data_IF_469738909177
#
_entry.id   IF_469738909177
#
_cell.length_a   1.000
_cell.length_b   1.000
_cell.length_c   1.000
_cell.angle_alpha   90.00
_cell.angle_beta   90.00
_cell.angle_gamma   90.00
#
_symmetry.space_group_name_H-M   'P 1'
#
loop_
_entity.id
_entity.type
_entity.pdbx_description
1 polymer ?
#
# COMPACT_ATOMS: atom_id res chain seq x y z
N UNK A 1 12.85 -0.30 -18.67
CA UNK A 1 11.17 -0.56 -19.17
C UNK A 1 10.40 -0.52 -17.69
N UNK A 2 11.03 -1.63 -17.08
CA UNK A 2 9.92 -1.70 -15.51
C UNK A 2 10.45 -0.32 -14.70
N UNK A 3 11.32 0.39 -14.39
CA UNK A 3 10.96 1.02 -13.58
C UNK A 3 10.31 2.57 -14.27
N UNK A 4 10.03 2.55 -15.48
CA UNK A 4 9.29 3.51 -16.56
C UNK A 4 7.59 3.12 -16.09
N UNK A 5 7.71 1.73 -16.24
CA UNK A 5 6.30 1.08 -15.79
C UNK A 5 5.83 1.25 -14.59
N UNK A 6 6.81 1.01 -13.53
CA UNK A 6 6.14 1.51 -11.50
C UNK A 6 6.13 2.61 -11.99
N UNK A 7 7.11 4.03 -12.59
CA UNK A 7 6.76 5.55 -12.73
C UNK A 7 5.02 5.82 -12.75
N UNK A 8 4.61 5.01 -14.25
CA UNK A 8 3.61 5.02 -14.96
C UNK A 8 2.59 4.26 -14.05
N UNK A 9 2.51 3.24 -13.19
CA UNK A 9 1.26 2.97 -11.96
C UNK A 9 1.74 4.33 -11.42
N UNK A 10 2.23 4.50 -10.88
CA UNK A 10 2.39 5.74 -9.42
C UNK A 10 1.39 7.02 -10.31
N UNK A 11 1.65 7.43 -11.02
CA UNK A 11 0.78 8.58 -11.97
C UNK A 11 -0.10 8.15 -12.35
N UNK A 12 -0.30 6.86 -12.25
CA UNK A 12 -2.17 7.18 -13.06
C UNK A 12 -2.93 6.38 -11.94
N UNK A 13 -2.22 6.36 -10.31
CA UNK A 13 -2.90 5.80 -9.49
C UNK A 13 -3.53 7.58 -8.82
N UNK A 14 -2.42 8.33 -8.93
CA UNK A 14 -2.31 9.63 -8.56
C UNK A 14 -3.88 10.49 -9.39
N UNK A 15 -3.61 10.39 -10.60
CA UNK A 15 -4.71 10.61 -11.56
C UNK A 15 -6.25 9.92 -11.34
N UNK A 16 -5.98 8.56 -11.19
CA UNK A 16 -7.45 8.27 -10.40
C UNK A 16 -8.15 8.86 -9.19
N UNK A 17 -6.61 8.88 -8.34
CA UNK A 17 -7.63 9.66 -7.19
C UNK A 17 -8.18 11.43 -7.11
N UNK A 18 -6.81 12.37 -8.38
CA UNK A 18 -7.89 13.59 -8.80
C UNK A 18 -8.77 13.03 -9.37
N UNK A 19 -8.88 12.64 -10.10
CA UNK A 19 -10.26 12.20 -11.28
C UNK A 19 -11.24 11.64 -10.25
N UNK A 20 -11.28 11.18 -8.97
CA UNK A 20 -12.53 10.71 -8.29
C UNK A 20 -12.79 12.44 -7.72
N UNK A 21 -11.93 13.45 -7.54
CA UNK A 21 -12.47 14.55 -6.94
C UNK A 21 -13.19 15.44 -7.88
N UNK A 22 -12.52 15.68 -9.00
CA UNK A 22 -12.79 16.28 -10.58
C UNK A 22 -14.35 15.89 -10.85
N UNK A 23 -14.30 14.53 -10.39
CA UNK A 23 -15.74 14.15 -11.29
C UNK A 23 -16.50 14.55 -10.37
N UNK A 24 -16.55 13.83 -9.25
CA UNK A 24 -17.56 14.64 -8.04
C UNK A 24 -18.16 15.74 -7.94
N UNK A 25 -17.10 17.24 -8.14
CA UNK A 25 -17.30 18.06 -8.44
C UNK A 25 -18.05 18.43 -9.69
N UNK A 26 -17.29 18.03 -10.24
CA UNK A 26 -18.57 18.21 -11.91
C UNK A 26 -19.48 17.77 -11.94
N UNK A 27 -20.17 16.53 -11.04
CA UNK A 27 -21.16 15.71 -11.56
C UNK A 27 -22.40 16.44 -10.84
N UNK A 28 -21.56 17.54 -9.53
CA UNK A 28 -22.61 18.45 -8.81
C UNK A 28 -22.36 19.79 -9.43
N UNK A 29 -22.20 20.15 -10.09
CA UNK A 29 -22.25 21.30 -10.97
C UNK A 29 -20.69 22.41 -10.27
N UNK A 30 -20.13 21.90 -9.65
CA UNK A 30 -19.40 22.82 -8.80
C UNK A 30 -18.46 23.06 -9.99
N UNK A 31 -17.61 24.31 -10.14
CA UNK A 31 -16.77 24.98 -10.66
C UNK A 31 -15.35 24.53 -10.79
N UNK A 32 -14.58 23.98 -11.31
CA UNK A 32 -13.33 23.75 -11.56
C UNK A 32 -12.36 24.20 -12.46
N UNK A 33 -11.60 25.03 -11.63
CA UNK A 33 -10.23 25.99 -12.85
C UNK A 33 -9.82 24.97 -13.38
N UNK A 34 -9.05 24.10 -12.24
CA UNK A 34 -7.81 23.46 -12.76
C UNK A 34 -7.67 21.84 -12.86
N UNK A 35 -7.34 20.93 -13.65
CA UNK A 35 -7.00 19.90 -13.56
C UNK A 35 -5.52 19.50 -13.72
N UNK A 36 -4.86 19.37 -12.69
CA UNK A 36 -3.13 18.66 -12.87
C UNK A 36 -2.46 17.70 -12.59
N UNK A 37 -1.95 16.79 -13.40
CA UNK A 37 -1.10 15.78 -13.01
C UNK A 37 0.61 16.09 -12.59
N UNK A 38 0.83 15.78 -11.26
CA UNK A 38 2.28 16.07 -11.52
C UNK A 38 2.28 17.70 -10.85
N UNK A 39 3.51 17.93 -10.34
CA UNK A 39 4.26 19.14 -9.92
C UNK A 39 5.80 19.78 -10.91
N UNK A 40 5.46 20.75 -10.46
CA UNK A 40 7.22 21.50 -10.89
C UNK A 40 6.63 22.57 -12.74
N UNK A 41 7.10 22.47 -13.39
CA UNK A 41 7.04 23.17 -14.60
C UNK A 41 5.94 22.36 -16.04
N UNK A 42 4.97 23.27 -15.87
CA UNK A 42 4.04 22.51 -17.19
C UNK A 42 5.25 21.95 -18.93
N UNK A 43 4.65 20.51 -18.67
CA UNK A 43 5.25 19.72 -19.97
C UNK A 43 3.71 20.04 -20.88
N UNK A 44 2.71 20.07 -20.56
CA UNK A 44 1.50 20.02 -21.40
C UNK A 44 0.37 20.70 -20.81
N UNK A 45 -0.21 21.57 -21.42
CA UNK A 45 -1.40 22.23 -21.10
C UNK A 45 -2.58 22.06 -22.44
N UNK A 46 -3.59 22.16 -21.69
CA UNK A 46 -4.62 22.37 -22.69
C UNK A 46 -5.83 23.17 -22.06
N UNK A 47 -6.24 24.25 -22.51
CA UNK A 47 -7.42 25.27 -21.95
C UNK A 47 -8.77 24.60 -22.44
N UNK A 48 -10.02 23.84 -21.80
CA UNK A 48 -10.99 23.41 -21.97
C UNK A 48 -11.94 24.88 -22.00
N UNK A 49 -12.88 24.39 -21.78
CA UNK A 49 -13.96 25.81 -21.94
C UNK A 49 -14.08 26.19 -20.17
N UNK A 50 -13.70 25.66 -19.47
CA UNK A 50 -13.90 26.49 -17.85
C UNK A 50 -12.55 25.56 -17.16
N UNK A 51 -11.98 24.18 -17.31
CA UNK A 51 -10.69 24.01 -16.85
C UNK A 51 -9.85 24.00 -17.38
N UNK A 52 -8.92 24.06 -16.97
CA UNK A 52 -6.93 24.26 -17.38
C UNK A 52 -6.59 22.38 -16.79
N UNK A 53 -6.38 22.02 -18.43
CA UNK A 53 -5.92 20.40 -18.13
C UNK A 53 -4.07 20.48 -17.62
N UNK A 54 -3.46 20.25 -16.90
CA UNK A 54 -2.37 20.16 -17.05
C UNK A 54 -1.43 18.79 -17.12
N UNK A 55 -0.28 18.74 -17.17
CA UNK A 55 0.93 17.54 -17.23
C UNK A 55 2.42 17.95 -16.72
N UNK A 56 2.42 18.16 -15.79
CA UNK A 56 3.84 18.67 -14.85
C UNK A 56 4.84 17.73 -14.92
N UNK A 57 6.44 18.16 -14.69
CA UNK A 57 7.34 17.66 -15.38
C UNK A 57 7.72 16.67 -13.68
N UNK A 58 7.42 16.43 -12.56
CA UNK A 58 7.35 15.78 -11.48
C UNK A 58 5.93 14.89 -11.40
N UNK A 59 5.95 13.35 -11.41
CA UNK A 59 4.77 13.22 -11.40
C UNK A 59 4.26 12.22 -9.74
N UNK A 60 4.77 12.83 -8.86
CA UNK A 60 4.99 13.25 -7.41
C UNK A 60 3.37 13.92 -7.10
N UNK A 61 2.37 13.41 -7.54
CA UNK A 61 0.84 14.03 -6.60
C UNK A 61 0.33 14.72 -8.18
N UNK A 62 -0.52 15.52 -7.49
CA UNK A 62 -1.77 16.27 -8.62
C UNK A 62 -2.41 17.17 -8.11
N UNK A 63 -3.27 17.73 -8.34
CA UNK A 63 -4.14 18.53 -7.76
C UNK A 63 -5.66 18.94 -8.44
N UNK A 64 -6.65 19.39 -8.19
CA UNK A 64 -7.65 19.53 -8.72
C UNK A 64 -8.04 21.19 -8.03
N UNK A 65 -7.80 22.10 -8.78
CA UNK A 65 -8.08 23.20 -8.08
C UNK A 65 -9.22 24.09 -8.63
N UNK A 66 -9.97 24.52 -7.24
CA UNK A 66 -11.32 25.35 -6.99
C UNK A 66 -10.69 26.85 -7.37
N UNK A 67 -11.95 27.63 -8.25
CA UNK A 67 -12.32 29.22 -8.44
C UNK A 67 -12.30 29.81 -7.29
N UNK A 68 -12.48 29.22 -5.75
CA UNK A 68 -12.47 29.98 -4.55
C UNK A 68 -11.05 30.38 -3.85
N UNK A 69 -10.03 29.97 -4.19
CA UNK A 69 -8.42 30.04 -4.27
C UNK A 69 -7.94 30.76 -5.21
N UNK A 70 -8.38 31.43 -5.97
CA UNK A 70 -8.00 32.15 -7.32
C UNK A 70 -8.67 33.64 -6.97
N UNK A 71 -7.57 34.55 -6.69
CA UNK A 71 -8.26 36.58 -6.43
C UNK A 71 -8.41 36.76 -7.69
N UNK A 72 -8.04 36.12 -8.87
CA UNK A 72 -8.95 36.24 -10.32
C UNK A 72 -9.86 35.62 -10.85
N UNK A 73 -10.76 35.08 -9.53
CA UNK A 73 -11.95 33.96 -10.29
C UNK A 73 -13.02 35.02 -11.10
N UNK A 74 -13.50 34.67 -12.11
CA UNK A 74 -14.60 34.91 -13.02
C UNK A 74 -15.56 34.66 -12.52
N UNK A 75 -16.15 34.33 -11.46
CA UNK A 75 -17.30 33.93 -10.80
C UNK A 75 -17.50 35.04 -9.47
N UNK A 76 -18.76 35.30 -9.10
CA UNK A 76 -19.05 36.05 -8.05
C UNK A 76 -18.63 35.38 -6.45
N UNK A 77 -18.33 36.18 -5.68
CA UNK A 77 -17.99 35.28 -4.58
C UNK A 77 -19.17 34.34 -4.01
N UNK A 78 -20.42 35.27 -4.07
CA UNK A 78 -21.43 34.13 -3.95
C UNK A 78 -22.18 33.27 -4.78
N UNK A 79 -21.50 32.89 -5.81
CA UNK A 79 -21.99 31.90 -6.59
C UNK A 79 -22.21 30.67 -5.77
N UNK A 80 -23.16 30.14 -6.32
CA UNK A 80 -23.77 29.01 -5.43
C UNK A 80 -23.01 27.35 -5.89
N UNK A 81 -22.20 27.81 -7.29
CA UNK A 81 -21.61 26.56 -7.98
C UNK A 81 -19.79 26.86 -7.19
N UNK A 82 -19.70 27.47 -7.11
CA UNK A 82 -18.17 27.98 -5.93
C UNK A 82 -18.19 26.49 -4.54
N UNK A 83 -17.48 26.10 -4.63
CA UNK A 83 -17.23 24.46 -3.85
C UNK A 83 -17.43 25.48 -2.13
N UNK A 84 -16.73 26.61 -1.50
CA UNK A 84 -16.98 27.03 -0.54
C UNK A 84 -18.40 27.29 -0.19
N UNK A 85 -19.47 27.90 -0.99
CA UNK A 85 -20.70 28.04 -1.19
C UNK A 85 -21.14 26.82 -1.07
N UNK A 86 -21.01 25.63 -1.45
CA UNK A 86 -22.11 24.49 -1.00
C UNK A 86 -22.09 24.11 0.17
N UNK A 87 -23.33 23.25 0.41
CA UNK A 87 -23.74 22.62 1.35
C UNK A 87 -22.47 21.56 2.10
N UNK A 88 -22.54 21.69 3.19
CA UNK A 88 -21.44 20.49 3.85
C UNK A 88 -21.31 19.17 3.21
N UNK A 89 -22.34 18.77 2.90
CA UNK A 89 -22.82 17.17 2.53
C UNK A 89 -21.97 17.26 1.12
N UNK A 90 -22.44 18.16 0.20
CA UNK A 90 -21.57 18.47 -1.11
C UNK A 90 -19.95 18.42 -1.37
N UNK A 91 -19.77 19.33 -0.44
CA UNK A 91 -17.95 19.19 -0.24
C UNK A 91 -17.65 18.16 0.97
N UNK A 92 -18.19 17.35 1.28
CA UNK A 92 -17.44 16.17 2.16
C UNK A 92 -17.63 14.74 0.72
N UNK A 93 -18.62 15.12 0.04
CA UNK A 93 -18.61 14.27 -0.68
C UNK A 93 -17.20 14.10 -2.26
N UNK A 94 -17.20 15.54 -2.41
CA UNK A 94 -16.21 16.04 -3.33
C UNK A 94 -14.38 15.50 -2.15
N UNK A 95 -14.59 15.89 -1.12
CA UNK A 95 -13.31 15.73 -0.76
C UNK A 95 -12.98 14.22 -0.50
N UNK A 96 -13.65 13.51 0.16
CA UNK A 96 -14.14 11.64 -0.19
C UNK A 96 -13.61 11.14 -1.12
N UNK A 97 -14.01 11.96 -2.49
CA UNK A 97 -14.12 11.15 -3.54
C UNK A 97 -12.62 10.47 -4.41
N UNK A 98 -11.54 11.29 -4.12
CA UNK A 98 -10.42 10.58 -4.50
C UNK A 98 -10.03 9.50 -3.36
N UNK A 99 -10.30 9.48 -2.47
CA UNK A 99 -10.15 7.99 -1.40
C UNK A 99 -11.30 6.57 -2.29
N UNK A 100 -12.00 7.27 -2.16
CA UNK A 100 -13.35 6.56 -3.04
C UNK A 100 -12.80 5.74 -3.78
N UNK A 101 -12.22 7.01 -4.87
CA UNK A 101 -11.96 6.48 -6.56
C UNK A 101 -10.84 5.43 -6.35
N UNK A 102 -10.09 5.47 -5.16
CA UNK A 102 -8.71 4.75 -4.98
C UNK A 102 -8.98 3.70 -4.43
N UNK A 103 -9.94 3.12 -3.64
CA UNK A 103 -10.51 2.05 -3.34
C UNK A 103 -11.45 1.39 -4.30
N UNK A 104 -12.32 1.83 -5.26
CA UNK A 104 -13.12 1.44 -6.34
C UNK A 104 -11.67 1.03 -7.05
N UNK A 105 -11.22 1.79 -8.02
CA UNK A 105 -9.89 1.19 -8.61
C UNK A 105 -8.87 -0.53 -8.22
N UNK A 106 -8.14 0.23 -6.94
CA UNK A 106 -8.07 -1.06 -6.16
C UNK A 106 -8.75 -2.74 -6.45
N UNK A 107 -10.12 -2.29 -6.32
CA UNK A 107 -11.31 -3.64 -6.33
C UNK A 107 -11.32 -4.28 -8.54
N UNK A 108 -11.40 -2.74 -8.98
CA UNK A 108 -11.08 -2.80 -10.12
C UNK A 108 -10.25 -3.73 -11.00
N UNK A 109 -8.57 -3.33 -10.25
CA UNK A 109 -7.94 -3.85 -11.02
C UNK A 109 -7.27 -5.82 -10.45
N UNK A 110 -8.15 -5.50 -8.96
CA UNK A 110 -8.37 -7.13 -8.54
C UNK A 110 -9.14 -8.19 -9.41
N UNK A 111 -10.25 -7.06 -10.17
CA UNK A 111 -11.11 -8.29 -10.59
C UNK A 111 -10.70 -8.66 -12.15
N UNK A 112 -9.91 -7.40 -12.64
CA UNK A 112 -9.15 -7.54 -13.68
C UNK A 112 -7.98 -8.42 -13.83
N UNK A 113 -7.50 -8.47 -12.93
CA UNK A 113 -6.15 -9.20 -12.79
C UNK A 113 -6.67 -10.86 -12.99
N UNK A 114 -7.92 -11.41 -11.64
CA UNK A 114 -8.77 -12.79 -11.47
C UNK A 114 -9.15 -12.63 -13.22
N UNK A 115 -9.70 -12.16 -13.38
CA UNK A 115 -10.50 -12.22 -15.10
C UNK A 115 -9.26 -12.53 -16.29
N UNK A 116 -7.95 -12.26 -15.84
CA UNK A 116 -7.09 -12.10 -17.17
C UNK A 116 -6.04 -13.55 -16.95
N UNK A 117 -5.72 -13.32 -15.58
CA UNK A 117 -4.58 -14.39 -15.92
C UNK A 117 -5.70 -15.87 -14.85
N UNK A 118 -6.82 -15.76 -13.91
CA UNK A 118 -6.93 -16.81 -13.69
C UNK A 118 -7.03 -16.77 -11.88
N UNK A 119 -7.55 -17.77 -11.26
CA UNK A 119 -7.86 -17.96 -10.10
C UNK A 119 -6.60 -18.99 -9.66
N UNK A 120 -5.88 -18.39 -8.57
CA UNK A 120 -5.13 -19.01 -7.37
C UNK A 120 -5.62 -20.38 -7.04
N UNK A 121 -5.09 -21.64 -7.81
CA UNK A 121 -5.65 -22.77 -7.14
C UNK A 121 -4.62 -23.69 -6.46
N UNK A 122 -4.89 -24.57 -4.91
CA UNK A 122 -3.99 -24.98 -4.46
C UNK A 122 -4.03 -26.81 -5.19
N UNK A 123 -3.33 -26.85 -6.02
CA UNK A 123 -3.17 -27.61 -6.62
C UNK A 123 -2.31 -29.21 -5.79
N UNK A 124 -1.66 -29.02 -5.15
CA UNK A 124 -0.67 -29.74 -4.08
C UNK A 124 -0.51 -29.37 -2.76
N UNK A 125 -0.40 -30.37 -1.80
CA UNK A 125 -0.04 -29.17 -0.43
C UNK A 125 1.60 -30.62 -0.57
N UNK A 126 2.58 -29.77 -0.32
CA UNK A 126 3.86 -30.53 -0.19
C UNK A 126 4.16 -30.77 0.80
N UNK A 127 5.24 -31.86 1.81
CA UNK A 127 5.60 -30.99 2.97
C UNK A 127 6.44 -30.43 3.38
N UNK A 128 6.61 -30.06 4.46
CA UNK A 128 7.50 -28.70 5.40
C UNK A 128 6.70 -27.82 5.09
N UNK A 129 7.08 -26.88 5.93
CA UNK A 129 6.97 -25.03 5.83
C UNK A 129 7.89 -24.29 5.02
N UNK A 130 7.95 -23.66 4.06
CA UNK A 130 8.45 -23.04 3.45
C UNK A 130 8.61 -21.34 4.12
N UNK A 131 9.94 -21.19 4.07
CA UNK A 131 10.56 -19.78 4.36
C UNK A 131 10.75 -19.09 2.80
N UNK A 132 9.04 -17.88 3.26
CA UNK A 132 9.26 -17.33 2.03
C UNK A 132 10.98 -16.15 2.12
N UNK A 133 10.69 -15.71 3.08
CA UNK A 133 11.55 -14.53 2.90
C UNK A 133 12.90 -14.97 4.49
N UNK A 134 13.87 -13.96 4.56
CA UNK A 134 14.80 -14.22 5.48
C UNK A 134 15.27 -12.72 5.62
N UNK A 135 15.15 -12.13 7.51
CA UNK A 135 15.11 -10.48 7.23
C UNK A 135 16.93 -10.81 7.18
N UNK A 136 17.26 -9.76 6.79
CA UNK A 136 18.74 -9.14 6.96
C UNK A 136 19.26 -8.97 8.27
N UNK A 137 20.12 -9.08 8.88
CA UNK A 137 20.56 -9.14 10.45
C UNK A 137 19.69 -10.02 10.95
N UNK A 138 18.73 -11.03 10.78
CA UNK A 138 18.24 -11.39 11.62
C UNK A 138 18.93 -12.85 12.39
N UNK A 139 18.54 -13.73 13.00
CA UNK A 139 19.00 -14.90 13.79
C UNK A 139 18.87 -15.76 12.60
N UNK A 140 17.93 -16.17 11.95
CA UNK A 140 17.83 -17.09 10.53
C UNK A 140 18.79 -17.06 9.73
N UNK A 141 19.13 -15.50 9.41
CA UNK A 141 20.11 -15.46 8.37
C UNK A 141 21.88 -15.60 9.10
N UNK A 142 22.20 -14.96 10.19
CA UNK A 142 23.06 -15.57 11.22
C UNK A 142 23.19 -17.22 11.21
N UNK A 143 21.98 -17.89 11.18
CA UNK A 143 21.64 -19.11 11.06
C UNK A 143 22.33 -20.19 9.71
N UNK A 144 22.62 -19.39 9.06
CA UNK A 144 22.23 -19.88 7.37
C UNK A 144 20.89 -20.52 6.85
N UNK A 145 19.98 -19.57 7.72
CA UNK A 145 18.27 -20.47 6.84
C UNK A 145 18.46 -19.10 5.28
N UNK A 146 17.88 -19.74 4.26
CA UNK A 146 17.67 -19.10 2.56
C UNK A 146 16.02 -18.85 2.65
N UNK A 147 15.98 -17.86 2.19
CA UNK A 147 14.67 -17.94 1.17
C UNK A 147 14.48 -19.31 0.72
N UNK A 148 13.24 -19.82 0.15
CA UNK A 148 13.00 -20.85 -0.37
C UNK A 148 13.32 -21.87 0.26
N UNK A 149 14.12 -22.03 1.74
CA UNK A 149 14.09 -23.45 2.35
C UNK A 149 13.23 -23.58 2.78
N UNK A 150 13.01 -24.93 3.12
CA UNK A 150 11.14 -25.89 3.72
C UNK A 150 11.88 -26.24 4.88
N UNK A 151 11.20 -26.30 5.92
CA UNK A 151 11.31 -26.53 7.20
C UNK A 151 10.60 -27.64 7.10
N UNK A 152 11.07 -29.41 7.36
CA UNK A 152 10.64 -30.32 7.62
C UNK A 152 10.88 -30.68 8.72
N UNK A 153 11.83 -30.40 9.85
CA UNK A 153 11.55 -30.73 11.44
C UNK A 153 11.46 -29.45 12.13
N UNK A 154 11.32 -29.61 13.13
CA UNK A 154 11.90 -28.21 14.01
C UNK A 154 12.14 -28.76 15.65
N UNK A 155 13.13 -29.28 16.25
CA UNK A 155 12.98 -30.22 17.50
C UNK A 155 12.45 -31.25 17.06
N UNK A 156 10.97 -31.26 18.24
CA UNK A 156 10.37 -32.70 17.95
C UNK A 156 9.17 -32.47 17.55
N UNK A 157 8.57 -31.74 16.75
CA UNK A 157 7.58 -31.19 15.64
C UNK A 157 8.30 -31.67 14.14
N UNK A 158 7.55 -32.65 13.53
CA UNK A 158 7.62 -33.19 12.12
C UNK A 158 6.94 -32.53 11.48
N UNK A 159 7.12 -32.15 10.36
CA UNK A 159 5.98 -31.05 9.24
C UNK A 159 6.40 -32.02 7.85
N UNK A 160 6.72 -33.13 7.79
CA UNK A 160 7.04 -33.99 6.72
C UNK A 160 5.66 -34.77 6.26
N UNK A 161 4.69 -34.79 6.88
CA UNK A 161 3.24 -35.48 6.39
C UNK A 161 2.18 -34.41 6.75
N UNK A 162 2.58 -33.21 5.52
CA UNK A 162 1.20 -32.76 5.27
C UNK A 162 0.03 -32.59 4.33
N UNK A 163 -0.85 -33.40 4.77
CA UNK A 163 -2.25 -34.16 3.93
C UNK A 163 -3.04 -32.68 2.96
N UNK A 164 -3.15 -31.74 3.67
CA UNK A 164 -4.41 -31.19 3.38
C UNK A 164 -3.83 -29.21 3.88
N UNK A 165 -4.52 -28.03 3.81
CA UNK A 165 -4.22 -27.16 3.61
C UNK A 165 -4.54 -26.44 4.91
N UNK A 166 -5.39 -27.71 5.96
CA UNK A 166 -5.39 -27.31 7.38
C UNK A 166 -4.31 -27.85 8.05
N UNK A 167 -4.03 -28.53 7.93
CA UNK A 167 -2.85 -29.64 8.15
C UNK A 167 -1.37 -28.25 7.88
N UNK A 168 -1.37 -27.37 6.93
CA UNK A 168 -0.31 -26.81 6.80
C UNK A 168 -0.07 -25.77 7.66
N UNK A 169 -1.61 -24.98 7.55
CA UNK A 169 -1.88 -23.84 8.88
C UNK A 169 -1.53 -24.32 9.79
N UNK A 170 -1.84 -25.67 10.31
CA UNK A 170 -1.81 -25.76 11.82
C UNK A 170 -0.07 -26.33 11.94
N UNK A 171 0.67 -26.14 11.41
CA UNK A 171 2.00 -26.76 11.37
C UNK A 171 2.45 -25.11 10.89
N UNK A 172 2.25 -24.47 10.90
CA UNK A 172 2.58 -22.95 10.36
C UNK A 172 2.54 -22.37 12.02
N UNK A 173 1.90 -22.37 12.64
CA UNK A 173 1.11 -21.89 13.59
C UNK A 173 2.10 -23.02 14.99
N UNK A 174 2.18 -24.12 14.66
CA UNK A 174 2.40 -24.86 15.43
C UNK A 174 4.73 -24.16 15.83
N UNK A 175 4.83 -24.64 14.46
CA UNK A 175 6.19 -23.60 14.32
C UNK A 175 6.17 -22.61 15.08
N UNK A 176 5.19 -21.27 14.50
CA UNK A 176 5.47 -20.20 15.71
C UNK A 176 5.16 -20.09 16.82
N UNK A 177 4.87 -21.36 17.38
CA UNK A 177 4.51 -21.37 18.61
C UNK A 177 5.61 -21.81 19.24
N UNK A 178 6.09 -22.98 18.91
CA UNK A 178 7.65 -23.66 19.45
C UNK A 178 9.04 -22.69 19.34
N UNK A 179 9.23 -21.63 18.21
CA UNK A 179 9.89 -20.76 18.17
C UNK A 179 9.49 -19.55 19.43
N UNK A 180 8.69 -18.81 19.52
CA UNK A 180 7.96 -17.96 20.99
C UNK A 180 8.18 -18.29 21.77
N UNK A 181 8.28 -19.95 22.10
CA UNK A 181 8.44 -20.12 23.73
C UNK A 181 10.07 -20.65 23.56
N UNK A 182 10.75 -20.69 22.93
CA UNK A 182 12.33 -21.20 22.96
C UNK A 182 13.00 -19.62 22.88
N UNK A 183 12.44 -18.97 23.38
CA UNK A 183 13.65 -17.54 23.58
C UNK A 183 14.79 -17.94 23.82
N UNK A 184 16.11 -17.08 23.14
CA UNK A 184 17.21 -17.52 23.45
C UNK A 184 18.20 -19.09 23.84
N UNK A 185 17.07 -20.03 23.54
CA UNK A 185 17.82 -21.42 23.73
C UNK A 185 17.48 -22.04 21.83
N UNK A 186 18.68 -23.00 21.82
CA UNK A 186 18.99 -23.33 20.41
C UNK A 186 17.46 -24.31 19.82
N UNK A 187 17.17 -24.03 18.60
CA UNK A 187 16.08 -24.85 17.85
C UNK A 187 16.82 -25.50 16.63
N UNK A 188 17.16 -26.47 16.90
CA UNK A 188 17.57 -27.40 15.55
C UNK A 188 16.42 -27.72 14.70
N UNK A 189 16.56 -27.12 13.48
CA UNK A 189 15.47 -27.17 12.22
C UNK A 189 16.35 -28.64 11.22
N UNK A 190 15.92 -29.42 10.73
CA UNK A 190 16.06 -30.00 9.51
C UNK A 190 15.42 -29.48 8.28
N UNK A 191 16.05 -28.92 7.30
CA UNK A 191 15.79 -28.08 6.17
C UNK A 191 16.41 -28.83 4.99
N UNK A 192 15.20 -28.53 4.04
CA UNK A 192 15.44 -28.84 2.72
C UNK A 192 15.51 -27.63 1.84
N UNK A 193 16.70 -28.17 1.28
CA UNK A 193 17.35 -26.49 0.38
C UNK A 193 16.94 -27.01 -1.39
N UNK A 194 15.86 -25.97 -1.73
CA UNK A 194 15.48 -26.58 -2.93
C UNK A 194 16.72 -26.08 -3.66
N UNK A 195 17.48 -25.28 -3.91
CA UNK A 195 18.34 -25.69 -5.08
C UNK A 195 19.29 -26.41 -5.26
N UNK A 196 19.51 -27.42 -4.29
CA UNK A 196 20.25 -28.66 -3.97
C UNK A 196 19.98 -29.95 -4.04
N UNK A 197 18.45 -29.67 -3.61
CA UNK A 197 17.89 -31.06 -2.85
C UNK A 197 18.58 -31.70 -1.68
N UNK A 198 19.34 -30.35 -1.09
CA UNK A 198 19.87 -31.21 0.25
C UNK A 198 19.36 -31.14 1.80
N UNK A 199 19.29 -31.94 2.52
CA UNK A 199 19.11 -32.08 3.45
C UNK A 199 20.06 -31.38 5.02
N UNK A 200 20.07 -30.14 4.83
CA UNK A 200 20.40 -29.72 6.13
C UNK A 200 20.16 -29.22 7.85
N UNK A 201 20.87 -29.49 8.57
CA UNK A 201 20.48 -29.48 9.74
C UNK A 201 21.37 -27.73 10.15
N UNK A 202 20.12 -27.05 10.88
CA UNK A 202 20.73 -25.70 11.15
C UNK A 202 20.13 -25.01 12.09
N UNK A 203 20.26 -24.85 13.21
CA UNK A 203 20.38 -24.87 14.50
C UNK A 203 20.01 -23.41 14.68
N UNK A 204 19.31 -23.14 14.62
CA UNK A 204 18.56 -21.15 15.09
C UNK A 204 18.51 -20.99 16.79
N UNK A 205 18.63 -20.11 17.38
CA UNK A 205 18.17 -19.25 18.48
C UNK A 205 17.80 -17.78 18.27
N UNK A 206 16.26 -17.98 18.83
CA UNK A 206 15.04 -17.36 18.57
C UNK A 206 15.56 -16.18 19.79
N UNK A 207 15.66 -15.18 18.85
CA UNK A 207 15.97 -13.83 19.62
C UNK A 207 14.82 -12.50 20.13
N UNK A 208 14.76 -12.06 21.52
CA UNK A 208 13.58 -11.27 22.31
C UNK A 208 13.93 -10.05 20.86
N UNK A 209 12.57 -9.71 20.11
CA UNK A 209 12.66 -8.20 19.37
C UNK A 209 11.37 -7.55 20.10
N UNK A 210 11.78 -6.69 21.31
CA UNK A 210 10.70 -5.67 22.15
C UNK A 210 9.88 -7.09 22.73
N UNK A 211 8.71 -7.32 22.41
CA UNK A 211 7.76 -8.07 23.77
C UNK A 211 7.58 -9.58 22.44
N UNK A 212 8.10 -9.49 21.73
CA UNK A 212 7.99 -10.39 20.54
C UNK A 212 9.85 -11.31 20.17
N UNK A 213 9.47 -12.59 19.85
CA UNK A 213 10.66 -13.64 20.13
C UNK A 213 10.64 -14.32 18.66
N UNK A 214 11.27 -14.08 17.93
CA UNK A 214 11.33 -14.41 16.25
C UNK A 214 12.54 -15.00 16.23
N UNK A 215 12.51 -15.59 14.39
CA UNK A 215 13.85 -15.69 13.96
C UNK A 215 14.10 -14.70 13.09
N UNK A 216 13.28 -14.05 12.73
CA UNK A 216 13.29 -13.01 11.04
C UNK A 216 13.19 -13.60 9.96
N UNK A 217 11.97 -14.50 10.04
CA UNK A 217 11.62 -14.97 8.98
C UNK A 217 9.87 -14.73 8.23
N UNK A 218 9.77 -14.83 6.93
CA UNK A 218 8.41 -14.66 6.50
C UNK A 218 8.49 -16.06 6.02
N UNK A 219 7.03 -16.88 6.48
CA UNK A 219 6.37 -18.35 6.87
C UNK A 219 5.56 -18.41 5.74
N UNK A 220 5.37 -19.29 4.94
CA UNK A 220 4.23 -19.67 3.91
C UNK A 220 3.96 -21.19 3.94
N UNK A 221 2.56 -21.17 3.56
CA UNK A 221 2.73 -23.27 3.58
C UNK A 221 3.04 -23.72 1.87
N UNK A 222 4.18 -24.67 2.29
CA UNK A 222 4.71 -25.06 1.24
C UNK A 222 3.61 -25.80 0.23
N UNK A 223 3.20 -25.49 -0.82
CA UNK A 223 1.99 -25.59 -1.76
C UNK A 223 2.16 -25.36 -3.13
N UNK A 224 1.78 -26.11 -4.09
CA UNK A 224 1.58 -25.36 -5.63
C UNK A 224 0.60 -25.04 -5.80
N UNK A 225 0.57 -23.89 -6.10
CA UNK A 225 -0.33 -22.79 -6.79
C UNK A 225 0.04 -22.82 -7.91
N UNK A 226 -1.54 -23.51 -8.86
CA UNK A 226 -1.59 -22.98 -10.37
C UNK A 226 -2.71 -21.82 -10.40
N UNK A 227 -2.48 -21.34 -11.40
CA UNK A 227 -3.65 -20.34 -11.99
C UNK A 227 -4.78 -21.08 -12.86
N UNK A 228 -5.96 -21.37 -12.58
CA UNK A 228 -7.13 -22.23 -13.16
C UNK A 228 -7.98 -20.94 -13.81
N UNK A 229 -8.83 -21.07 -15.18
CA UNK A 229 -9.52 -19.84 -15.24
C UNK A 229 -10.96 -20.02 -14.60
N UNK A 230 -11.00 -18.74 -14.36
CA UNK A 230 -12.75 -18.70 -13.01
C UNK A 230 -13.91 -19.51 -14.24
N UNK A 231 -14.45 -20.16 -13.36
CA UNK A 231 -16.05 -20.52 -13.87
C UNK A 231 -17.15 -19.91 -14.35
N UNK A 232 -17.40 -18.55 -13.75
CA UNK A 232 -18.05 -17.43 -13.84
C UNK A 232 -17.87 -16.19 -13.08
N UNK A 233 -18.47 -15.47 -13.67
CA UNK A 233 -18.15 -13.74 -13.02
C UNK A 233 -18.28 -13.66 -11.82
N UNK A 234 -18.99 -14.61 -11.25
CA UNK A 234 -19.32 -14.13 -9.52
C UNK A 234 -18.41 -14.72 -8.49
N UNK A 235 -17.53 -15.82 -9.16
CA UNK A 235 -16.05 -16.38 -8.76
C UNK A 235 -15.10 -15.13 -8.79
N UNK A 236 -14.64 -14.72 -10.17
CA UNK A 236 -13.98 -13.40 -10.23
C UNK A 236 -14.24 -12.69 -9.39
N UNK A 237 -15.66 -12.16 -9.31
CA UNK A 237 -16.09 -10.51 -8.26
C UNK A 237 -15.41 -11.00 -6.55
N UNK A 238 -15.95 -12.51 -6.00
CA UNK A 238 -15.53 -13.28 -5.30
C UNK A 238 -14.25 -13.57 -4.63
N UNK A 239 -13.74 -13.44 -5.35
CA UNK A 239 -12.21 -13.83 -5.20
C UNK A 239 -11.50 -12.66 -5.04
N UNK A 240 -11.66 -11.30 -6.05
CA UNK A 240 -11.92 -9.99 -6.09
C UNK A 240 -11.69 -9.37 -4.55
N UNK A 241 -13.35 -9.63 -4.21
CA UNK A 241 -13.69 -9.18 -2.65
C UNK A 241 -12.27 -10.02 -1.49
N UNK A 242 -12.32 -11.12 -1.72
CA UNK A 242 -11.32 -11.97 -0.43
C UNK A 242 -10.00 -10.73 -0.61
N UNK A 243 -9.67 -11.02 -1.84
CA UNK A 243 -8.01 -10.82 -1.92
C UNK A 243 -7.94 -9.06 -1.37
N UNK A 244 -9.35 -7.92 -1.83
CA UNK A 244 -9.54 -6.70 -1.73
C UNK A 244 -9.27 -6.82 0.09
N UNK A 245 -10.28 -7.67 0.60
CA UNK A 245 -10.34 -7.98 2.31
C UNK A 245 -8.95 -8.11 2.56
N UNK A 246 -8.08 -8.92 2.39
CA UNK A 246 -6.89 -9.02 2.35
C UNK A 246 -5.93 -7.86 2.55
N UNK A 247 -6.01 -6.91 1.50
CA UNK A 247 -4.87 -5.92 1.40
C UNK A 247 -5.33 -5.02 2.05
N UNK A 248 -7.06 -4.55 2.73
CA UNK A 248 -7.25 -3.79 3.85
C UNK A 248 -6.84 -3.89 4.78
N UNK A 249 -7.07 -5.49 5.35
CA UNK A 249 -6.71 -5.66 6.50
C UNK A 249 -5.34 -5.06 7.23
N UNK A 250 -4.42 -5.38 6.21
CA UNK A 250 -3.08 -6.01 5.96
C UNK A 250 -2.48 -4.28 6.35
N UNK A 251 -2.70 -3.39 5.36
CA UNK A 251 -2.90 -1.88 5.24
C UNK A 251 -3.15 -1.68 6.92
N UNK A 252 -4.17 -1.58 7.55
CA UNK A 252 -4.90 -1.13 8.50
C UNK A 252 -4.06 -1.88 9.62
N UNK A 253 -3.75 -2.58 9.71
CA UNK A 253 -2.37 -3.59 10.55
C UNK A 253 -1.59 -2.85 10.88
N UNK A 254 -0.92 -2.88 9.32
CA UNK A 254 0.62 -2.39 9.33
C UNK A 254 0.57 -0.46 9.55
N UNK A 255 -0.41 0.18 9.44
CA UNK A 255 -1.00 1.29 9.78
C UNK A 255 -1.18 1.27 12.06
N UNK A 256 -1.50 0.08 12.21
CA UNK A 256 -1.96 0.56 13.80
C UNK A 256 -0.18 -0.22 14.41
N UNK A 257 0.36 -1.31 13.79
CA UNK A 257 1.57 -1.07 14.33
C UNK A 257 2.62 -0.35 14.01
N UNK A 258 2.53 0.68 13.30
CA UNK A 258 3.51 2.12 12.87
C UNK A 258 2.78 3.09 14.20
N UNK A 259 1.79 2.80 14.01
CA UNK A 259 1.41 3.88 15.13
C UNK A 259 1.39 3.17 16.72
N UNK A 260 1.64 2.31 17.35
CA UNK A 260 2.31 1.62 18.14
C UNK A 260 3.50 1.24 18.50
N UNK A 261 4.41 1.13 17.34
CA UNK A 261 5.72 0.88 17.66
C UNK A 261 7.26 1.45 16.56
N UNK A 262 6.55 2.46 16.56
CA UNK A 262 7.11 3.86 15.66
C UNK A 262 8.34 3.77 15.54
N UNK A 263 9.14 3.79 16.54
CA UNK A 263 10.45 3.64 17.05
C UNK A 263 11.06 2.32 15.33
N UNK A 264 11.11 1.74 16.14
CA UNK A 264 10.89 0.56 15.09
C UNK A 264 10.43 -0.04 13.83
N UNK A 265 9.40 0.60 13.60
CA UNK A 265 8.76 0.49 12.19
C UNK A 265 9.20 1.72 11.05
N UNK A 266 9.07 2.88 11.84
CA UNK A 266 9.61 4.25 10.97
C UNK A 266 10.86 3.71 10.18
N UNK A 267 12.23 3.24 10.84
CA UNK A 267 13.21 2.75 9.73
C UNK A 267 12.67 1.63 8.25
N UNK A 268 11.65 0.94 8.55
CA UNK A 268 11.02 0.08 7.09
C UNK A 268 9.93 0.49 6.13
N UNK A 269 9.62 2.29 6.85
CA UNK A 269 9.04 2.88 5.59
C UNK A 269 9.76 3.23 4.31
N UNK A 270 9.40 2.50 3.29
CA UNK A 270 9.71 2.95 1.79
C UNK A 270 8.94 4.36 1.29
N UNK A 271 10.09 5.35 1.25
CA UNK A 271 9.97 6.28 -0.13
C UNK A 271 9.17 5.91 -1.64
N UNK A 272 9.28 6.92 -1.72
CA UNK A 272 8.36 7.14 -3.18
C UNK A 272 9.95 6.34 -3.98
N UNK A 273 10.66 6.38 -3.52
CA UNK A 273 12.27 5.83 -4.69
C UNK A 273 12.06 4.06 -4.45
N UNK A 274 12.04 3.64 -3.01
CA UNK A 274 12.23 2.72 -2.83
C UNK A 274 10.53 2.11 -3.36
N UNK A 275 9.29 2.70 -3.63
CA UNK A 275 8.04 1.93 -3.94
C UNK A 275 8.75 1.67 -5.61
N UNK A 276 9.26 2.63 -6.18
CA UNK A 276 9.22 2.49 -7.50
C UNK A 276 10.14 1.28 -7.63
N UNK A 277 11.26 1.16 -6.76
CA UNK A 277 12.09 0.07 -6.97
C UNK A 277 11.69 -1.27 -6.82
N UNK A 278 10.70 -1.67 -5.34
CA UNK A 278 9.67 -2.55 -5.46
C UNK A 278 9.02 -3.03 -6.43
N UNK A 279 8.07 -2.12 -7.48
CA UNK A 279 7.27 -1.87 -8.55
C UNK A 279 8.18 -2.63 -9.67
N UNK A 280 9.69 -2.10 -9.78
CA UNK A 280 10.31 -2.16 -10.73
C UNK A 280 10.72 -3.56 -10.83
N UNK A 281 11.02 -4.44 -9.62
CA UNK A 281 11.50 -5.62 -9.46
C UNK A 281 10.34 -6.51 -9.51
N UNK A 282 9.19 -6.43 -9.06
CA UNK A 282 7.98 -7.02 -9.58
C UNK A 282 7.22 -7.26 -11.03
N UNK A 283 7.87 -5.74 -11.58
CA UNK A 283 7.44 -6.24 -13.05
C UNK A 283 8.01 -6.79 -13.87
N UNK A 284 9.35 -7.14 -13.39
CA UNK A 284 10.30 -8.29 -14.14
C UNK A 284 10.08 -9.89 -13.60
N UNK A 285 9.61 -10.04 -12.57
CA UNK A 285 9.13 -11.52 -12.30
C UNK A 285 8.11 -11.91 -12.96
N UNK A 286 6.56 -11.44 -12.09
CA UNK A 286 5.48 -11.34 -13.07
C UNK A 286 4.52 -10.86 -13.24
N UNK A 287 3.20 -10.28 -14.04
CA UNK A 287 2.17 -9.39 -14.19
C UNK A 287 1.17 -9.46 -12.76
N UNK A 288 0.55 -10.71 -12.48
CA UNK A 288 0.04 -10.73 -11.29
C UNK A 288 0.61 -10.19 -10.17
N UNK A 289 1.60 -10.72 -9.74
CA UNK A 289 2.51 -9.97 -8.52
C UNK A 289 2.36 -7.91 -8.76
N UNK A 290 2.60 -7.86 -9.81
CA UNK A 290 2.92 -6.21 -10.18
C UNK A 290 0.80 -6.14 -10.05
N UNK A 291 0.06 -6.40 -10.66
CA UNK A 291 -1.13 -6.14 -10.76
C UNK A 291 -1.56 -6.06 -9.06
N UNK A 292 -1.22 -7.35 -8.12
CA UNK A 292 -1.67 -7.16 -6.89
C UNK A 292 -1.04 -6.07 -6.18
N UNK A 293 0.45 -5.90 -6.45
CA UNK A 293 1.41 -4.84 -5.53
C UNK A 293 0.46 -3.48 -6.29
N UNK A 294 -0.01 -2.79 -7.76
CA UNK A 294 -1.17 -2.00 -8.03
C UNK A 294 -2.33 -1.33 -6.91
N UNK A 295 -3.57 -2.75 -6.99
CA UNK A 295 -4.15 -2.29 -6.09
C UNK A 295 -3.99 -2.51 -4.39
N UNK A 296 -2.76 -3.17 -4.00
CA UNK A 296 -1.74 -2.14 -2.86
C UNK A 296 -1.88 -0.88 -2.52
N UNK A 297 -0.92 -0.39 -3.09
CA UNK A 297 -0.16 0.63 -3.45
C UNK A 297 -1.80 1.58 -3.46
N UNK A 298 -2.77 1.27 -4.20
CA UNK A 298 -4.13 2.18 -4.38
C UNK A 298 -4.85 2.17 -3.00
N UNK A 299 -4.68 1.15 -2.51
CA UNK A 299 -5.77 1.22 -0.93
C UNK A 299 -4.78 1.87 -0.03
N UNK A 300 -3.46 1.83 -0.26
CA UNK A 300 -2.69 2.35 0.96
C UNK A 300 -2.77 3.99 0.40
N UNK A 301 -2.52 4.68 -0.60
CA UNK A 301 -2.90 5.96 -0.88
C UNK A 301 -4.09 6.51 -0.44
N UNK A 302 -4.87 5.28 -0.40
CA UNK A 302 -6.50 5.72 0.13
C UNK A 302 -6.61 6.09 1.75
N UNK A 303 -5.95 5.06 2.12
CA UNK A 303 -5.88 5.17 3.73
C UNK A 303 -4.97 6.15 4.39
N UNK A 304 -4.17 6.07 3.60
CA UNK A 304 -3.12 7.42 3.58
C UNK A 304 -3.91 8.70 3.33
N UNK A 305 -4.65 9.01 2.94
CA UNK A 305 -4.95 10.17 2.13
C UNK A 305 -6.56 10.66 3.12
N UNK A 306 -6.89 9.31 3.48
CA UNK A 306 -8.26 9.56 5.05
C UNK A 306 -7.62 9.61 6.38
N UNK A 307 -6.46 9.90 6.62
CA UNK A 307 -5.88 10.51 7.61
C UNK A 307 -6.09 11.99 8.11
N UNK A 308 -6.56 11.91 9.23
CA UNK A 308 -6.96 13.62 9.75
C UNK A 308 -5.76 14.39 9.99
N UNK A 309 -4.95 14.27 8.72
CA UNK A 309 -3.73 15.17 8.92
C UNK A 309 -3.67 16.36 8.16
N UNK A 310 -3.25 17.49 8.23
CA UNK A 310 -3.27 18.37 7.63
C UNK A 310 -2.44 18.29 5.93
N UNK A 311 -2.67 18.83 4.92
CA UNK A 311 -1.84 18.56 3.93
C UNK A 311 -2.87 17.60 3.01
N UNK A 312 -3.66 16.62 3.64
CA UNK A 312 -4.38 15.83 2.91
C UNK A 312 -5.94 15.71 3.27
N UNK A 313 -6.39 15.08 2.19
CA UNK A 313 -8.06 15.19 2.62
C UNK A 313 -8.89 15.26 3.80
N UNK A 314 -8.60 13.96 4.30
CA UNK A 314 -8.61 13.56 5.90
C UNK A 314 -8.55 14.57 6.62
N UNK A 315 -7.72 15.79 6.37
CA UNK A 315 -7.34 16.98 6.96
C UNK A 315 -8.73 17.91 6.74
N UNK A 316 -8.91 18.04 5.47
CA UNK A 316 -10.01 18.69 5.16
C UNK A 316 -11.55 18.46 5.58
N UNK A 317 -11.53 16.48 5.51
CA UNK A 317 -12.97 16.23 5.88
C UNK A 317 -13.30 16.14 7.67
N UNK A 318 -11.81 16.30 8.11
CA UNK A 318 -11.49 16.44 9.67
C UNK A 318 -12.19 17.97 10.03
N UNK A 319 -11.78 18.97 9.14
CA UNK A 319 -12.10 20.21 9.24
C UNK A 319 -13.93 20.54 8.97
N UNK A 320 -14.28 19.91 7.88
CA UNK A 320 -15.40 20.08 7.69
C UNK A 320 -16.90 19.15 8.52
N UNK A 321 -16.13 17.91 9.48
CA UNK A 321 -16.48 17.44 10.74
C UNK A 321 -16.34 18.25 11.98
N UNK A 322 -15.75 19.08 11.88
CA UNK A 322 -15.73 19.91 12.91
C UNK A 322 -16.47 20.70 12.94
N UNK A 323 -16.26 21.48 11.50
CA UNK A 323 -17.08 22.43 11.21
C UNK A 323 -18.91 22.26 11.42
N UNK A 324 -19.28 20.49 11.23
CA UNK A 324 -20.65 20.41 11.53
C UNK A 324 -21.13 20.21 12.86
N UNK A 325 -19.96 19.82 14.01
CA UNK A 325 -19.91 19.69 15.36
C UNK A 325 -20.57 21.26 16.01
N UNK A 326 -19.46 22.47 15.10
CA UNK A 326 -19.75 23.77 16.25
C UNK A 326 -21.12 24.59 15.30
N UNK A 327 -21.49 23.94 14.31
CA UNK A 327 -22.46 24.71 13.53
C UNK A 327 -22.18 26.01 12.75
N UNK A 328 -20.33 26.31 12.61
CA UNK A 328 -20.07 27.17 11.88
C UNK A 328 -18.80 27.23 11.25
N UNK A 329 -18.27 27.85 10.25
CA UNK A 329 -17.01 27.57 10.19
C UNK A 329 -16.13 27.76 10.79
N UNK A 330 -14.86 27.32 10.39
CA UNK A 330 -13.39 27.87 10.73
C UNK A 330 -12.95 29.25 10.35
N UNK A 331 -12.51 29.83 11.00
CA UNK A 331 -11.78 31.60 10.49
C UNK A 331 -10.77 30.64 9.17
N UNK A 332 -11.08 31.10 7.92
CA UNK A 332 -9.80 30.87 6.74
C UNK A 332 -8.72 30.63 6.93
N UNK A 333 -8.14 31.86 7.73
CA UNK A 333 -7.13 31.81 8.04
C UNK A 333 -6.20 30.94 8.67
N UNK A 334 -7.36 30.21 9.83
CA UNK A 334 -6.55 29.05 10.62
C UNK A 334 -6.50 28.04 10.07
N UNK A 335 -7.84 27.07 9.04
CA UNK A 335 -7.61 26.32 7.97
C UNK A 335 -6.11 26.32 7.13
N UNK A 336 -6.19 27.89 5.93
CA UNK A 336 -5.46 27.67 5.49
C UNK A 336 -4.00 27.20 6.25
N UNK A 337 -3.85 28.22 6.82
CA UNK A 337 -2.46 27.81 8.20
C UNK A 337 -2.00 26.52 8.31
N UNK A 338 -2.97 25.83 9.07
CA UNK A 338 -2.82 24.50 9.51
C UNK A 338 -2.33 23.48 8.23
N UNK A 339 -3.24 23.50 6.82
CA UNK A 339 -3.08 23.04 6.01
C UNK A 339 -1.72 23.44 4.86
N UNK A 340 -1.46 24.42 4.99
CA UNK A 340 -0.22 24.71 4.64
C UNK A 340 1.11 24.22 5.46
N UNK A 341 0.92 24.18 6.76
CA UNK A 341 2.00 23.98 7.58
C UNK A 341 2.25 22.35 7.36
N UNK A 342 0.78 21.65 7.38
CA UNK A 342 0.96 19.74 6.81
C UNK A 342 1.46 19.57 5.69
N UNK A 343 1.38 20.18 4.75
CA UNK A 343 1.86 19.97 3.65
C UNK A 343 3.36 20.35 3.25
N UNK A 344 3.65 21.37 4.36
CA UNK A 344 5.88 21.57 3.87
C UNK A 344 6.02 20.51 5.18
N UNK A 345 5.49 19.41 5.88
CA UNK A 345 5.85 19.03 6.81
C UNK A 345 5.96 17.16 5.72
N UNK A 346 4.79 17.34 5.15
CA UNK A 346 4.47 16.34 4.30
C UNK A 346 5.71 16.32 3.69
N UNK A 347 6.10 17.36 2.73
CA UNK A 347 6.99 17.50 1.59
C UNK A 347 8.37 17.61 2.17
N UNK A 348 8.69 18.29 3.59
CA UNK A 348 9.70 17.98 3.86
C UNK A 348 10.34 16.33 4.57
N UNK A 349 9.25 15.32 4.73
CA UNK A 349 9.26 14.04 4.91
C UNK A 349 9.35 13.06 3.36
N UNK A 350 8.90 13.71 2.36
CA UNK A 350 8.88 13.28 1.08
C UNK A 350 10.27 13.38 0.66
N UNK A 351 10.88 14.75 0.50
CA UNK A 351 12.42 14.48 0.44
C UNK A 351 13.04 14.01 1.26
N UNK A 352 13.00 13.80 2.46
CA UNK A 352 13.61 12.63 3.57
C UNK A 352 13.73 11.59 3.21
N UNK A 353 12.49 10.82 2.45
CA UNK A 353 12.42 9.62 2.30
C UNK A 353 13.27 9.37 0.85
N UNK A 354 13.04 10.13 0.13
CA UNK A 354 13.71 10.51 -1.08
C UNK A 354 15.15 9.95 -1.16
N UNK A 355 15.79 11.42 -0.63
CA UNK A 355 17.19 10.68 0.24
C UNK A 355 17.83 9.47 0.98
N UNK A 356 16.48 8.94 1.53
CA UNK A 356 17.56 7.71 2.81
C UNK A 356 17.09 6.55 1.44
N UNK A 357 16.16 6.59 0.39
CA UNK A 357 15.61 5.52 0.04
C UNK A 357 17.22 5.62 -1.46
N UNK A 358 17.54 6.77 -1.91
CA UNK A 358 18.71 6.43 -2.63
C UNK A 358 19.75 6.43 -1.60
N UNK A 359 20.00 6.65 -0.80
CA UNK A 359 21.32 6.25 -0.34
C UNK A 359 21.25 4.77 0.35
N UNK A 360 20.00 4.27 0.68
CA UNK A 360 19.86 2.77 0.50
C UNK A 360 20.66 1.61 -0.83
N UNK A 361 19.96 2.77 -1.34
CA UNK A 361 20.17 1.69 -3.00
C UNK A 361 21.68 1.96 -2.77
N UNK A 362 22.58 2.88 -3.52
CA UNK A 362 23.75 3.41 -3.66
C UNK A 362 24.76 2.44 -2.30
N UNK A 363 24.65 2.66 -1.25
CA UNK A 363 25.00 2.05 -0.24
C UNK A 363 25.02 0.10 -0.33
N UNK A 364 24.03 -0.29 -1.01
CA UNK A 364 23.54 -1.76 -1.43
C UNK A 364 22.58 -2.01 -0.07
N UNK A 365 22.29 -1.53 0.64
CA UNK A 365 22.12 -1.90 2.32
C UNK A 365 20.57 -1.72 2.63
N UNK A 366 19.72 -1.54 1.02
CA UNK A 366 18.43 -1.38 0.92
C UNK A 366 17.96 -2.71 -0.27
#
# INVERSE_FOLDING_TARGET
>A
MPILLSIAILALLILVHEAGHFAAAKLQGIHVNRFSLGFGPVLWRYQGKETEYAIRALPLGGYVGFPDDDERSPYPPDDPNLLKNRPLADRLVVMSAGVLANLAFAYLVLVLMFALLGIPSVTRIQPGILIAQVMPGSPAERAGLQAEDVVLRAADHDYSDLADAASALAALNDFQTLIRSSANQPVPLQVRRREKEALLEITVIPERQGEKVAIGVSLAPNQEVNLRPAQNLGEILTEAGNAYQRLVTMNLTGLQELLRNFQNTATQISGPVGIVKIGADLARDDVASLLNFTALISINLAVLNLLPLPGLDGGHIAFLILEAIRGKRLPKEVEERVMQTGLALLLGLGVFLIFKDTLAIVTGSG
#
